data_IF_631135477376
#
_entry.id   IF_631135477376
#
_cell.length_a   1.000
_cell.length_b   1.000
_cell.length_c   1.000
_cell.angle_alpha   90.00
_cell.angle_beta   90.00
_cell.angle_gamma   90.00
#
_symmetry.space_group_name_H-M   'P 1'
#
loop_
_entity.id
_entity.type
_entity.pdbx_description
1 polymer ?
#
# COMPACT_ATOMS: atom_id res chain seq x y z
N UNK A 1 -49.20 15.92 24.67
CA UNK A 1 -48.15 16.36 24.08
C UNK A 1 -47.15 15.13 25.11
N UNK A 2 -47.50 14.87 26.40
CA UNK A 2 -47.10 14.13 27.44
C UNK A 2 -46.55 12.79 27.32
N UNK A 3 -47.29 12.32 27.18
CA UNK A 3 -47.54 10.86 27.68
C UNK A 3 -46.87 10.37 26.12
N UNK A 4 -46.52 10.83 24.90
CA UNK A 4 -45.92 10.24 24.07
C UNK A 4 -44.28 10.02 24.05
N UNK A 5 -44.34 11.63 24.78
CA UNK A 5 -42.94 11.87 24.88
C UNK A 5 -41.95 9.89 25.84
N UNK A 6 -42.52 9.97 27.19
CA UNK A 6 -42.77 9.22 27.75
C UNK A 6 -42.41 7.56 27.22
N UNK A 7 -43.57 7.38 26.85
CA UNK A 7 -43.24 6.26 25.60
C UNK A 7 -42.12 6.28 24.58
N UNK A 8 -41.83 7.41 24.22
CA UNK A 8 -40.31 7.37 23.25
C UNK A 8 -39.03 6.70 24.38
N UNK A 9 -39.29 7.73 25.35
CA UNK A 9 -38.43 7.28 26.35
C UNK A 9 -37.80 6.39 26.87
N UNK A 10 -39.21 5.64 26.95
CA UNK A 10 -38.76 4.05 27.32
C UNK A 10 -38.97 2.96 26.60
N UNK A 11 -39.23 2.70 25.46
CA UNK A 11 -38.67 2.37 24.51
C UNK A 11 -37.28 2.84 24.00
N UNK A 12 -36.57 4.07 23.55
CA UNK A 12 -35.25 4.10 23.65
C UNK A 12 -34.33 3.52 24.80
N UNK A 13 -34.96 3.60 26.28
CA UNK A 13 -34.03 2.92 26.86
C UNK A 13 -34.06 1.43 26.74
N UNK A 14 -35.11 0.68 26.84
CA UNK A 14 -35.16 -0.74 26.42
C UNK A 14 -34.61 -1.07 25.19
N UNK A 15 -34.16 0.00 23.87
CA UNK A 15 -33.51 -0.51 23.32
C UNK A 15 -31.94 -0.52 23.61
N UNK A 16 -31.26 0.30 24.52
CA UNK A 16 -30.00 0.94 24.71
C UNK A 16 -29.89 -0.12 25.42
N UNK A 17 -29.98 -0.84 26.39
CA UNK A 17 -30.10 -1.85 27.12
C UNK A 17 -30.40 -3.26 26.70
N UNK A 18 -31.08 -3.26 25.56
CA UNK A 18 -30.41 -4.71 24.59
C UNK A 18 -29.07 -4.75 23.78
N UNK A 19 -28.89 -3.65 23.48
CA UNK A 19 -27.04 -3.75 23.19
C UNK A 19 -26.36 -3.64 23.95
N UNK A 20 -26.57 -3.12 25.44
CA UNK A 20 -25.32 -3.53 25.90
C UNK A 20 -25.41 -4.85 26.65
N UNK A 21 -26.78 -5.73 27.14
CA UNK A 21 -26.78 -6.77 26.72
C UNK A 21 -25.83 -7.95 25.81
N UNK A 22 -26.22 -7.19 24.52
CA UNK A 22 -26.01 -7.77 23.30
C UNK A 22 -24.20 -7.76 23.38
N UNK A 23 -23.49 -6.87 23.68
CA UNK A 23 -22.18 -6.78 23.88
C UNK A 23 -21.34 -7.70 24.80
N UNK A 24 -22.15 -7.58 26.03
CA UNK A 24 -21.62 -8.49 27.30
C UNK A 24 -21.69 -9.48 26.80
N UNK A 25 -22.81 -10.15 25.95
CA UNK A 25 -22.99 -11.53 25.83
C UNK A 25 -21.61 -11.88 24.77
N UNK A 26 -21.90 -11.26 24.25
CA UNK A 26 -20.32 -11.50 23.09
C UNK A 26 -19.45 -10.85 23.52
N UNK A 27 -18.63 -10.67 24.26
CA UNK A 27 -17.64 -10.33 25.14
C UNK A 27 -17.12 -11.96 26.02
N UNK A 28 -18.53 -12.12 26.95
CA UNK A 28 -18.68 -13.46 27.05
C UNK A 28 -18.22 -14.94 26.60
N UNK A 29 -18.79 -14.75 25.60
CA UNK A 29 -19.06 -16.14 24.05
C UNK A 29 -17.79 -15.94 23.87
N UNK A 30 -16.77 -15.00 23.85
CA UNK A 30 -15.28 -14.87 23.17
C UNK A 30 -14.49 -15.35 24.46
N UNK A 31 -14.65 -15.20 25.48
CA UNK A 31 -13.88 -15.37 26.41
C UNK A 31 -14.01 -17.03 26.97
N UNK A 32 -15.29 -17.43 26.10
CA UNK A 32 -15.26 -18.92 26.69
C UNK A 32 -14.25 -19.68 25.69
N UNK A 33 -14.52 -18.88 24.39
CA UNK A 33 -13.96 -19.33 23.23
C UNK A 33 -12.15 -19.88 23.07
N UNK A 34 -11.35 -18.98 23.51
CA UNK A 34 -9.98 -18.78 24.08
C UNK A 34 -9.24 -19.75 25.62
N UNK A 35 -10.51 -20.21 26.33
CA UNK A 35 -10.23 -20.87 27.48
C UNK A 35 -10.45 -23.08 27.21
N UNK A 36 -10.36 -23.11 25.69
CA UNK A 36 -10.22 -24.22 25.56
C UNK A 36 -8.94 -24.84 24.79
N UNK A 37 -8.17 -25.89 25.90
CA UNK A 37 -7.01 -25.91 25.89
C UNK A 37 -6.93 -26.99 24.18
N UNK A 38 -5.86 -27.08 23.58
CA UNK A 38 -5.87 -28.01 22.35
C UNK A 38 -5.60 -29.69 23.14
N UNK A 39 -6.48 -30.55 22.75
CA UNK A 39 -6.48 -31.84 22.52
C UNK A 39 -5.56 -32.55 22.37
N UNK A 40 -4.57 -33.14 22.82
CA UNK A 40 -3.67 -33.83 22.89
C UNK A 40 -3.91 -35.32 22.32
N UNK A 41 -3.09 -35.79 21.22
CA UNK A 41 -3.65 -37.39 20.42
C UNK A 41 -3.09 -38.01 21.38
N UNK A 42 -3.73 -39.08 21.45
CA UNK A 42 -3.44 -40.45 22.85
C UNK A 42 -1.72 -41.08 21.93
N UNK A 43 -1.20 -41.12 23.37
CA UNK A 43 0.15 -41.82 23.11
C UNK A 43 0.02 -43.04 22.94
N UNK A 44 0.33 -43.84 21.63
CA UNK A 44 0.25 -45.21 21.22
C UNK A 44 1.50 -45.99 22.00
N UNK A 45 1.47 -46.97 22.65
CA UNK A 45 2.37 -47.13 23.56
C UNK A 45 3.00 -48.59 22.54
N UNK A 46 4.66 -47.98 22.21
CA UNK A 46 5.39 -49.28 20.90
C UNK A 46 6.34 -50.15 21.89
N UNK A 47 5.55 -51.55 21.64
CA UNK A 47 6.77 -52.35 22.12
C UNK A 47 7.97 -52.13 21.26
N UNK A 48 8.97 -52.45 22.17
CA UNK A 48 10.30 -52.66 21.29
C UNK A 48 10.72 -53.93 20.51
N UNK A 49 10.66 -53.51 18.97
CA UNK A 49 10.82 -54.35 18.23
C UNK A 49 12.50 -54.47 18.10
N UNK A 50 13.35 -55.52 17.87
CA UNK A 50 15.03 -56.12 18.08
C UNK A 50 15.43 -55.05 16.75
N UNK A 51 17.08 -54.43 17.68
CA UNK A 51 17.16 -53.76 16.91
C UNK A 51 18.16 -54.44 15.20
N UNK A 52 17.78 -54.25 14.24
CA UNK A 52 18.47 -54.66 13.00
C UNK A 52 19.80 -53.68 13.00
N UNK A 53 20.87 -54.62 12.73
CA UNK A 53 22.18 -53.99 12.18
C UNK A 53 22.05 -53.17 10.81
N UNK A 54 22.09 -52.01 11.02
CA UNK A 54 22.38 -50.93 9.78
C UNK A 54 23.76 -51.18 9.57
N UNK A 55 23.94 -51.88 8.26
CA UNK A 55 25.29 -51.46 7.09
C UNK A 55 25.67 -50.35 7.44
N UNK A 56 27.24 -49.65 7.14
CA UNK A 56 27.51 -48.11 7.53
C UNK A 56 26.67 -47.76 6.11
N UNK A 57 26.18 -46.38 5.99
CA UNK A 57 26.51 -45.42 5.13
C UNK A 57 26.82 -44.75 4.12
N UNK A 58 26.76 -44.87 3.23
CA UNK A 58 28.19 -44.39 1.96
C UNK A 58 28.09 -42.69 2.38
N UNK A 59 29.07 -42.36 2.81
CA UNK A 59 29.55 -41.22 2.95
C UNK A 59 29.03 -40.20 2.35
N UNK A 60 28.94 -38.63 2.30
CA UNK A 60 27.60 -37.64 1.78
C UNK A 60 28.96 -37.59 0.65
N UNK A 61 29.01 -37.71 -0.54
CA UNK A 61 29.54 -37.02 -1.51
C UNK A 61 29.47 -35.20 -1.37
N UNK A 62 30.25 -33.82 -1.45
CA UNK A 62 29.83 -33.09 -1.19
C UNK A 62 28.87 -32.37 -2.35
N UNK A 63 27.90 -32.05 -1.97
CA UNK A 63 26.93 -31.37 -3.27
C UNK A 63 27.89 -30.34 -3.51
N UNK A 64 27.92 -29.49 -4.80
CA UNK A 64 28.76 -29.03 -5.33
C UNK A 64 27.71 -27.61 -5.10
N UNK A 65 28.85 -26.50 -4.24
CA UNK A 65 28.10 -25.45 -3.45
C UNK A 65 28.19 -24.86 -5.08
N UNK A 66 27.02 -23.89 -4.56
CA UNK A 66 26.61 -23.23 -5.62
C UNK A 66 26.98 -21.81 -5.99
N UNK A 67 27.57 -21.85 -7.67
CA UNK A 67 28.52 -20.67 -7.66
C UNK A 67 27.96 -19.78 -7.28
N UNK A 68 28.47 -18.34 -7.43
CA UNK A 68 27.83 -17.10 -6.60
C UNK A 68 26.86 -16.61 -7.87
N UNK A 69 25.96 -16.22 -7.52
CA UNK A 69 25.17 -14.97 -8.33
C UNK A 69 25.78 -14.25 -8.53
N UNK A 70 26.12 -13.92 -9.88
CA UNK A 70 26.35 -12.67 -10.32
C UNK A 70 25.67 -11.30 -9.86
N UNK A 71 26.41 -10.35 -8.70
CA UNK A 71 25.19 -9.57 -8.27
C UNK A 71 24.73 -8.43 -9.35
N UNK A 72 23.74 -7.99 -9.38
CA UNK A 72 22.67 -6.99 -10.24
C UNK A 72 23.48 -5.99 -10.49
N UNK A 73 23.51 -5.77 -11.53
CA UNK A 73 23.85 -4.51 -12.01
C UNK A 73 24.07 -3.09 -11.21
N UNK A 74 24.47 -2.03 -10.82
CA UNK A 74 24.21 -0.92 -9.51
C UNK A 74 23.04 -0.27 -10.86
N UNK A 75 22.06 0.56 -10.08
CA UNK A 75 21.25 0.88 -10.30
C UNK A 75 21.22 2.63 -11.10
N UNK A 76 20.84 2.84 -12.02
CA UNK A 76 21.34 4.14 -12.55
C UNK A 76 20.21 4.34 -13.58
N UNK A 77 19.90 6.00 -12.48
CA UNK A 77 18.24 6.45 -12.85
C UNK A 77 18.19 6.99 -14.12
N UNK A 78 17.09 7.14 -14.71
CA UNK A 78 16.89 7.62 -16.14
C UNK A 78 17.21 9.20 -16.62
N UNK A 79 17.48 9.05 -17.67
CA UNK A 79 18.46 10.70 -17.49
C UNK A 79 17.50 11.41 -17.71
N UNK A 80 16.11 11.15 -18.33
CA UNK A 80 14.77 11.96 -18.25
C UNK A 80 14.82 12.77 -16.75
N UNK A 81 15.08 12.03 -15.48
CA UNK A 81 14.63 12.27 -14.50
C UNK A 81 16.01 13.25 -14.11
N UNK A 82 17.03 13.23 -14.77
CA UNK A 82 17.73 13.98 -14.11
C UNK A 82 18.23 15.35 -14.94
N UNK A 83 17.46 15.66 -16.56
CA UNK A 83 17.19 16.57 -17.22
C UNK A 83 15.80 17.32 -16.47
N UNK A 84 15.07 16.54 -15.84
CA UNK A 84 13.89 17.57 -14.97
C UNK A 84 14.35 17.84 -13.61
N UNK A 85 15.44 17.32 -12.85
CA UNK A 85 16.15 17.91 -11.89
C UNK A 85 16.85 19.32 -12.15
N UNK A 86 17.43 19.09 -12.94
CA UNK A 86 18.63 19.99 -13.71
C UNK A 86 17.38 21.77 -14.21
N UNK A 87 16.13 20.89 -14.42
CA UNK A 87 15.01 22.35 -14.74
C UNK A 87 14.70 22.49 -13.30
N UNK A 88 14.05 21.73 -12.70
CA UNK A 88 14.20 22.13 -11.12
C UNK A 88 13.93 21.51 -9.95
N UNK A 89 14.75 22.12 -9.09
CA UNK A 89 15.38 21.15 -8.09
C UNK A 89 14.32 20.42 -7.05
N UNK A 90 12.72 20.88 -6.82
CA UNK A 90 12.02 20.38 -6.50
C UNK A 90 11.84 18.66 -7.04
N UNK A 91 12.12 18.33 -8.24
CA UNK A 91 11.51 17.70 -8.76
C UNK A 91 12.37 16.21 -7.97
N UNK A 92 11.48 15.20 -6.98
CA UNK A 92 12.08 14.08 -6.56
C UNK A 92 12.13 12.82 -7.00
N UNK A 93 11.17 12.53 -8.20
CA UNK A 93 11.12 11.61 -8.78
C UNK A 93 10.42 11.50 -10.58
N UNK A 94 10.96 10.35 -11.25
CA UNK A 94 9.41 10.45 -12.21
C UNK A 94 8.67 9.23 -12.14
N UNK A 95 7.47 9.64 -12.09
CA UNK A 95 6.10 8.60 -12.23
C UNK A 95 6.27 8.17 -13.79
N UNK A 96 5.79 6.71 -14.17
CA UNK A 96 5.71 6.37 -15.14
C UNK A 96 4.62 4.95 -15.29
N UNK A 97 3.36 5.08 -15.96
CA UNK A 97 2.39 3.92 -15.74
C UNK A 97 2.95 3.02 -17.30
N UNK A 98 3.30 2.47 -17.81
CA UNK A 98 3.77 1.90 -19.08
C UNK A 98 2.44 1.15 -19.73
N UNK A 99 2.34 1.77 -20.59
CA UNK A 99 1.27 1.89 -22.33
C UNK A 99 0.24 2.95 -21.89
N UNK A 100 0.84 3.53 -20.92
CA UNK A 100 -0.43 4.82 -20.78
C UNK A 100 -0.13 6.53 -21.15
N UNK A 101 -0.78 7.56 -20.99
CA UNK A 101 -0.25 8.84 -20.93
C UNK A 101 0.86 9.38 -19.48
N UNK A 102 0.89 8.54 -18.62
CA UNK A 102 1.20 9.28 -17.27
C UNK A 102 2.65 8.82 -16.89
N UNK A 103 3.05 9.44 -17.49
CA UNK A 103 4.74 9.69 -17.81
C UNK A 103 4.71 11.11 -16.91
N UNK A 104 5.39 11.22 -15.87
CA UNK A 104 5.72 12.55 -15.80
C UNK A 104 6.90 12.98 -14.24
N UNK A 105 7.51 14.28 -14.63
CA UNK A 105 7.92 13.89 -13.16
C UNK A 105 7.26 14.21 -11.83
N UNK A 106 7.77 13.86 -10.57
CA UNK A 106 6.97 14.15 -9.27
C UNK A 106 7.56 15.23 -8.76
N UNK A 107 6.79 16.53 -8.05
CA UNK A 107 7.64 17.32 -7.74
C UNK A 107 6.98 17.73 -6.01
N UNK A 108 8.13 18.26 -4.94
CA UNK A 108 7.72 18.25 -3.75
C UNK A 108 8.45 19.82 -3.35
N UNK A 109 7.18 20.82 -3.14
CA UNK A 109 7.80 21.71 -2.55
C UNK A 109 8.29 21.87 -0.91
N UNK A 110 9.63 21.62 -0.42
CA UNK A 110 10.23 21.82 0.49
C UNK A 110 8.91 22.10 1.99
N UNK A 111 8.22 23.60 2.05
CA UNK A 111 7.45 23.67 3.04
C UNK A 111 5.57 24.16 2.57
N UNK A 112 5.58 24.49 1.27
CA UNK A 112 4.62 24.59 0.73
C UNK A 112 3.37 23.97 0.41
N UNK A 113 2.45 23.63 1.05
CA UNK A 113 1.51 22.08 0.81
C UNK A 113 0.76 22.97 -0.48
N UNK A 114 0.24 22.08 -1.17
CA UNK A 114 -0.64 22.44 -2.51
C UNK A 114 0.00 23.08 -3.51
N UNK A 115 1.79 23.39 -3.62
CA UNK A 115 2.31 24.60 -4.27
C UNK A 115 1.93 24.12 -5.47
N UNK A 116 2.41 23.22 -5.89
CA UNK A 116 2.58 22.63 -7.42
C UNK A 116 0.99 22.40 -8.02
N UNK A 117 0.20 22.37 -7.43
CA UNK A 117 -1.55 22.14 -7.54
C UNK A 117 -2.07 23.32 -8.95
N UNK A 118 -0.96 24.15 -8.51
CA UNK A 118 -1.30 25.59 -9.97
C UNK A 118 -0.04 26.18 -10.04
N UNK A 119 1.29 25.23 -10.10
CA UNK A 119 2.59 26.09 -10.23
C UNK A 119 2.94 25.04 -11.45
N UNK A 120 3.31 25.27 -12.31
CA UNK A 120 4.17 24.55 -13.14
C UNK A 120 5.40 23.83 -12.90
N UNK A 121 6.07 22.61 -13.44
CA UNK A 121 7.63 22.28 -12.99
C UNK A 121 8.72 23.81 -13.68
N UNK A 122 8.20 24.93 -14.48
CA UNK A 122 9.12 26.39 -14.48
C UNK A 122 9.09 27.30 -13.50
N UNK A 123 8.08 26.86 -12.17
CA UNK A 123 7.65 27.98 -11.18
C UNK A 123 7.11 28.78 -11.50
N UNK A 124 6.17 28.92 -12.60
CA UNK A 124 5.43 29.53 -13.56
C UNK A 124 3.48 29.49 -12.78
N UNK A 125 3.06 30.56 -12.18
CA UNK A 125 1.76 30.14 -11.85
C UNK A 125 0.48 30.09 -12.65
N UNK A 126 -0.19 29.22 -12.95
CA UNK A 126 -0.95 28.38 -13.58
C UNK A 126 -1.44 27.08 -13.78
N UNK A 127 -2.86 27.04 -14.47
CA UNK A 127 -3.15 25.18 -14.30
C UNK A 127 -2.52 24.98 -15.87
N UNK A 128 -2.26 23.57 -15.83
CA UNK A 128 -2.88 22.35 -15.34
C UNK A 128 -1.87 22.13 -13.93
N UNK A 129 -0.46 23.44 -13.35
CA UNK A 129 0.28 23.03 -12.10
C UNK A 129 1.06 21.78 -12.45
N UNK A 130 1.67 20.79 -11.39
CA UNK A 130 2.59 19.61 -12.10
C UNK A 130 2.18 18.53 -11.07
N UNK A 131 2.24 17.25 -11.34
CA UNK A 131 2.22 15.69 -10.51
C UNK A 131 3.14 16.05 -9.22
N UNK A 132 2.74 16.21 -7.86
CA UNK A 132 2.90 16.47 -6.70
C UNK A 132 2.83 15.62 -5.83
N UNK A 133 3.61 15.56 -4.68
CA UNK A 133 3.64 14.93 -3.47
C UNK A 133 3.38 16.49 -2.37
N UNK A 134 2.84 16.31 -0.97
CA UNK A 134 3.01 17.59 -0.29
C UNK A 134 3.75 17.19 0.76
N UNK A 135 4.71 18.21 1.49
CA UNK A 135 6.00 18.22 2.03
C UNK A 135 5.79 17.81 3.23
N UNK A 136 4.68 16.75 3.72
CA UNK A 136 4.56 16.49 4.82
C UNK A 136 4.94 14.64 4.72
N UNK A 137 5.19 14.33 2.93
CA UNK A 137 5.60 13.48 2.98
C UNK A 137 6.98 13.01 2.43
N UNK A 138 7.44 11.74 2.88
CA UNK A 138 9.05 11.57 2.36
C UNK A 138 9.27 11.73 0.54
N UNK A 139 10.44 12.01 0.20
CA UNK A 139 11.04 11.52 -1.15
C UNK A 139 11.67 10.42 -1.47
N UNK A 140 11.28 9.10 -0.20
CA UNK A 140 12.00 7.93 -0.61
C UNK A 140 11.15 7.21 -1.10
N UNK A 141 9.59 7.65 -0.74
CA UNK A 141 8.36 6.59 -0.76
C UNK A 141 8.60 5.35 -0.28
N UNK A 142 9.26 5.33 1.21
CA UNK A 142 9.46 4.48 1.92
C UNK A 142 8.14 4.86 3.19
N UNK A 143 7.02 5.53 2.82
CA UNK A 143 6.18 5.45 3.84
C UNK A 143 5.02 4.33 3.89
N UNK A 144 4.07 4.27 4.81
CA UNK A 144 2.92 3.69 4.30
C UNK A 144 1.93 3.43 3.13
N UNK A 145 1.75 5.24 2.80
CA UNK A 145 1.11 5.51 2.15
C UNK A 145 1.56 7.05 1.69
N UNK A 146 2.42 6.87 0.05
CA UNK A 146 2.80 8.20 0.11
C UNK A 146 1.75 8.74 -1.31
N UNK A 147 0.81 10.13 -0.98
CA UNK A 147 -0.24 10.30 -1.85
C UNK A 147 0.08 11.08 -3.01
N UNK A 148 0.02 11.29 -4.29
CA UNK A 148 0.33 11.79 -5.17
C UNK A 148 -0.89 12.72 -5.96
N UNK A 149 -0.39 13.91 -6.23
CA UNK A 149 -1.75 14.22 -6.72
C UNK A 149 -1.62 15.26 -7.69
N UNK A 150 -2.67 14.98 -9.04
CA UNK A 150 -2.43 15.32 -10.37
C UNK A 150 -4.24 15.94 -10.60
N UNK A 151 -3.87 16.67 -11.52
CA UNK A 151 -5.15 17.42 -12.01
C UNK A 151 -5.85 16.34 -12.96
N UNK A 152 -7.39 16.18 -13.05
CA UNK A 152 -8.08 15.93 -13.97
C UNK A 152 -8.43 16.46 -15.47
N UNK A 153 -7.60 16.28 -16.43
CA UNK A 153 -7.16 17.10 -17.75
C UNK A 153 -8.38 16.46 -18.63
N UNK A 154 -9.28 17.10 -19.43
CA UNK A 154 -10.15 16.55 -20.13
C UNK A 154 -9.60 15.88 -21.48
N UNK A 155 -8.28 16.97 -21.90
CA UNK A 155 -7.43 16.22 -22.92
C UNK A 155 -6.36 14.72 -22.55
N UNK A 156 -6.56 14.22 -21.52
CA UNK A 156 -6.37 12.87 -21.34
C UNK A 156 -4.78 13.41 -20.42
N UNK A 157 -4.22 14.57 -20.29
CA UNK A 157 -3.19 14.83 -19.61
C UNK A 157 -3.15 15.01 -18.40
N UNK A 158 -1.74 15.32 -17.47
CA UNK A 158 -1.85 14.47 -16.24
C UNK A 158 -2.68 13.31 -15.84
N UNK A 159 -3.54 13.73 -14.91
CA UNK A 159 -4.06 12.47 -14.12
C UNK A 159 -5.62 11.78 -15.00
N UNK A 160 -6.01 12.55 -15.92
CA UNK A 160 -7.26 12.80 -16.93
C UNK A 160 -7.58 11.48 -17.45
N UNK A 161 -6.44 10.20 -17.69
CA UNK A 161 -7.05 9.17 -17.83
C UNK A 161 -6.82 7.84 -17.14
N UNK A 162 -6.88 8.41 -15.80
CA UNK A 162 -7.03 6.98 -14.34
C UNK A 162 -8.53 7.31 -14.32
N UNK A 163 -9.34 7.52 -14.96
CA UNK A 163 -10.83 6.65 -15.26
C UNK A 163 -10.93 5.51 -15.79
N UNK A 164 -9.55 4.97 -16.69
CA UNK A 164 -10.04 4.27 -17.73
C UNK A 164 -9.45 2.89 -16.99
N UNK A 165 -8.65 3.16 -16.02
CA UNK A 165 -8.80 2.08 -14.70
C UNK A 165 -9.84 1.33 -14.20
N UNK A 166 -10.91 2.26 -14.44
CA UNK A 166 -12.66 1.07 -14.01
C UNK A 166 -12.78 0.50 -14.86
N UNK A 167 -12.10 0.44 -15.99
CA UNK A 167 -12.15 -0.89 -16.87
C UNK A 167 -11.33 -1.80 -16.98
N UNK A 168 -11.95 -3.26 -16.27
CA UNK A 168 -11.16 -3.90 -16.44
C UNK A 168 -10.36 -4.42 -16.90
N UNK A 169 -10.60 -4.40 -18.60
CA UNK A 169 -9.53 -5.22 -19.38
C UNK A 169 -8.43 -3.87 -19.52
N UNK A 170 -8.71 -2.78 -19.26
CA UNK A 170 -7.39 -1.86 -18.96
C UNK A 170 -6.37 -1.77 -17.97
N UNK A 171 -7.66 -2.09 -17.07
CA UNK A 171 -6.53 -2.22 -16.11
C UNK A 171 -5.80 -3.65 -15.79
N UNK A 172 -6.31 -4.56 -16.26
CA UNK A 172 -5.80 -5.86 -16.17
C UNK A 172 -4.21 -6.04 -17.28
N UNK A 173 -4.35 -5.15 -18.06
CA UNK A 173 -3.19 -4.71 -19.39
C UNK A 173 -2.04 -3.59 -19.06
N UNK A 174 -2.69 -2.83 -17.91
CA UNK A 174 -2.38 -1.76 -17.31
C UNK A 174 -1.01 -1.83 -15.78
N UNK A 175 -0.63 -2.86 -15.28
CA UNK A 175 -0.82 -3.41 -14.00
C UNK A 175 0.04 -2.76 -13.03
N UNK A 176 1.49 -2.04 -13.82
CA UNK A 176 2.65 -1.73 -12.98
C UNK A 176 2.55 -0.12 -13.28
N UNK A 177 3.29 0.26 -11.90
CA UNK A 177 3.40 1.87 -11.78
C UNK A 177 5.00 1.84 -11.59
N UNK A 178 6.47 2.74 -12.31
CA UNK A 178 7.39 2.40 -12.02
C UNK A 178 7.13 4.14 -11.27
N UNK A 179 8.43 4.27 -10.17
CA UNK A 179 8.43 5.54 -9.92
C UNK A 179 10.19 5.30 -9.83
N UNK A 180 10.37 6.33 -10.50
CA UNK A 180 12.19 6.31 -10.08
C UNK A 180 13.29 7.32 -9.70
N UNK A 181 13.70 6.83 -8.58
CA UNK A 181 14.59 8.38 -7.51
C UNK A 181 15.78 8.00 -8.16
N UNK A 182 16.53 9.13 -7.84
CA UNK A 182 18.37 8.93 -7.69
C UNK A 182 18.98 7.63 -7.22
N UNK A 183 18.23 7.18 -6.91
CA UNK A 183 19.12 5.86 -6.04
C UNK A 183 18.21 4.31 -6.26
N UNK A 184 17.19 4.65 -6.52
CA UNK A 184 16.68 3.28 -7.17
C UNK A 184 15.05 3.76 -7.59
N UNK A 185 14.47 2.43 -8.07
CA UNK A 185 13.16 1.91 -8.81
C UNK A 185 12.40 1.76 -7.66
N UNK A 186 11.01 2.04 -7.81
CA UNK A 186 10.32 1.33 -7.09
C UNK A 186 9.38 0.82 -7.94
N UNK A 187 8.39 -0.57 -8.30
CA UNK A 187 7.46 -1.27 -8.59
C UNK A 187 6.53 -1.39 -8.14
N UNK A 188 5.59 -0.64 -8.25
CA UNK A 188 4.03 -0.77 -7.73
C UNK A 188 3.30 -2.16 -8.28
N UNK A 189 2.22 -2.70 -7.97
CA UNK A 189 1.52 -3.27 -8.90
C UNK A 189 0.25 -2.98 -8.06
N UNK A 190 -1.10 -2.25 -9.43
CA UNK A 190 -2.41 -1.66 -9.03
C UNK A 190 -2.77 -2.39 -8.29
N UNK A 191 -3.46 -2.65 -7.06
CA UNK A 191 -4.37 -3.27 -6.21
C UNK A 191 -5.99 -2.92 -6.40
N UNK A 192 -6.12 -1.55 -6.59
CA UNK A 192 -7.55 -0.85 -6.37
C UNK A 192 -7.64 0.39 -7.15
N UNK A 193 -9.15 0.63 -7.48
CA UNK A 193 -9.46 1.84 -7.57
C UNK A 193 -10.75 2.28 -7.15
N UNK A 194 -11.32 3.71 -6.57
CA UNK A 194 -12.14 3.96 -5.96
C UNK A 194 -12.41 5.25 -6.11
N UNK A 195 -14.07 5.76 -5.99
CA UNK A 195 -14.28 6.77 -5.81
C UNK A 195 -14.41 6.78 -4.69
N UNK A 196 -13.78 8.10 -3.78
CA UNK A 196 -13.63 8.66 -2.36
C UNK A 196 -14.16 9.97 -2.40
N UNK A 197 -14.13 10.47 -1.32
CA UNK A 197 -14.39 11.45 -0.77
C UNK A 197 -13.22 12.64 -1.04
N UNK A 198 -13.41 14.09 -0.69
CA UNK A 198 -12.11 14.58 -0.95
C UNK A 198 -12.09 15.12 0.25
N UNK A 199 -11.69 14.74 1.24
CA UNK A 199 -10.78 14.56 2.49
C UNK A 199 -9.37 14.44 1.88
N UNK A 200 -8.28 15.18 2.55
CA UNK A 200 -6.90 15.08 2.52
C UNK A 200 -6.55 14.23 3.05
N UNK A 201 -6.55 13.08 2.69
CA UNK A 201 -5.28 11.75 2.75
C UNK A 201 -4.55 11.64 3.87
N UNK A 202 -3.43 12.44 3.47
CA UNK A 202 -1.95 12.59 4.20
C UNK A 202 -2.06 13.71 5.47
N UNK A 203 -3.52 14.24 5.22
CA UNK A 203 -3.54 15.02 6.73
C UNK A 203 -4.54 14.15 7.91
N UNK A 204 -5.56 13.41 7.17
CA UNK A 204 -6.30 12.95 7.75
C UNK A 204 -5.91 11.20 8.71
N UNK A 205 -4.89 10.59 7.92
CA UNK A 205 -4.08 9.66 8.96
C UNK A 205 -2.72 9.87 8.83
N UNK A 206 -2.09 9.29 10.15
CA UNK A 206 -1.10 9.18 10.66
C UNK A 206 -0.17 8.08 10.59
N UNK A 207 0.38 7.91 8.83
CA UNK A 207 1.32 6.42 8.59
C UNK A 207 2.20 6.47 9.31
N UNK A 208 2.43 6.60 10.45
CA UNK A 208 3.18 6.20 11.93
C UNK A 208 2.39 5.19 12.81
N UNK A 209 0.90 5.57 12.77
CA UNK A 209 0.09 5.01 13.18
C UNK A 209 -0.67 3.71 12.87
N UNK A 210 -0.29 2.78 13.30
CA UNK A 210 -0.88 1.16 12.83
C UNK A 210 -3.01 1.59 12.85
N UNK A 211 -3.17 1.90 13.79
CA UNK A 211 -4.91 1.88 13.81
C UNK A 211 -5.18 3.19 13.21
N UNK A 212 -4.43 4.15 12.40
CA UNK A 212 -5.03 5.25 11.32
C UNK A 212 -4.14 4.42 9.94
N UNK A 213 -3.54 3.41 9.47
CA UNK A 213 -3.22 2.96 8.54
C UNK A 213 -4.50 2.02 8.25
N UNK A 214 -5.26 1.39 9.32
CA UNK A 214 -6.13 -0.06 9.16
C UNK A 214 -7.33 0.98 9.25
N UNK A 215 -7.41 2.57 9.73
CA UNK A 215 -8.56 3.55 9.21
C UNK A 215 -9.09 3.80 7.93
N UNK A 216 -6.96 3.95 7.41
CA UNK A 216 -7.21 3.99 6.02
C UNK A 216 -7.89 3.29 5.24
N UNK A 217 -7.00 1.86 4.98
CA UNK A 217 -7.26 0.78 4.32
C UNK A 217 -9.19 0.31 4.33
N UNK A 218 -9.67 0.47 5.45
CA UNK A 218 -11.25 0.27 5.98
C UNK A 218 -12.08 1.42 5.67
N UNK A 219 -11.53 2.36 5.36
CA UNK A 219 -12.35 3.54 4.76
C UNK A 219 -12.72 3.62 2.94
N UNK A 220 -11.91 2.61 2.31
CA UNK A 220 -11.43 2.02 0.97
C UNK A 220 -12.88 1.37 0.16
N UNK A 221 -13.79 1.42 1.55
CA UNK A 221 -15.42 0.76 1.04
C UNK A 221 -15.71 0.59 -0.02
N UNK A 222 -16.11 0.10 -1.16
CA UNK A 222 -16.66 0.28 -2.54
C UNK A 222 -15.46 -0.17 -3.20
N UNK A 223 -14.48 -0.06 -2.72
CA UNK A 223 -13.50 -0.30 -3.92
C UNK A 223 -13.42 -1.38 -4.96
N UNK A 224 -12.92 -1.61 -6.32
CA UNK A 224 -13.20 -2.08 -7.42
C UNK A 224 -11.70 -3.14 -7.06
N UNK A 225 -11.15 -4.09 -6.18
CA UNK A 225 -9.71 -4.44 -6.21
C UNK A 225 -9.54 -5.67 -7.45
N UNK A 226 -8.50 -5.65 -7.18
CA UNK A 226 -7.55 -6.38 -8.18
C UNK A 226 -7.45 -7.70 -7.56
N UNK A 227 -8.04 -8.59 -7.69
CA UNK A 227 -7.63 -10.08 -7.96
C UNK A 227 -6.61 -10.66 -7.24
N UNK A 228 -5.98 -10.93 -6.41
CA UNK A 228 -4.54 -11.48 -6.30
C UNK A 228 -3.56 -10.75 -6.11
N UNK A 229 -4.00 -9.52 -5.12
CA UNK A 229 -3.21 -8.20 -5.17
C UNK A 229 -3.63 -8.05 -3.61
N UNK A 230 -2.59 -8.44 -2.83
CA UNK A 230 -3.19 -7.93 -0.58
C UNK A 230 -2.57 -6.93 -0.54
N UNK A 231 -3.29 -5.99 0.02
CA UNK A 231 -2.64 -4.63 0.79
C UNK A 231 -2.89 -4.68 2.38
N UNK A 232 -2.16 -4.99 3.29
CA UNK A 232 -2.11 -4.72 4.24
C UNK A 232 -1.38 -3.05 5.20
N UNK A 233 -1.75 -3.30 6.68
CA UNK A 233 -1.36 -1.96 7.50
C UNK A 233 0.49 -2.17 7.22
N UNK A 234 1.18 -3.67 7.11
CA UNK A 234 2.77 -3.40 6.39
C UNK A 234 2.92 -3.02 5.14
N UNK A 235 1.91 -2.79 4.68
CA UNK A 235 2.58 -2.45 2.83
C UNK A 235 2.87 -1.31 2.95
N UNK A 236 3.64 -0.96 1.63
CA UNK A 236 4.37 0.63 1.32
C UNK A 236 3.60 0.70 0.21
N UNK A 237 2.58 1.63 0.41
CA UNK A 237 1.32 1.75 -0.85
C UNK A 237 1.90 3.10 -1.84
N UNK A 238 1.22 3.61 -2.54
CA UNK A 238 1.43 4.95 -3.53
C UNK A 238 -0.45 4.58 -3.83
N UNK A 239 -0.97 5.93 -3.50
CA UNK A 239 -2.20 6.31 -4.07
C UNK A 239 -2.22 7.84 -4.72
N UNK A 240 -2.26 7.41 -6.19
CA UNK A 240 -2.82 8.09 -7.17
C UNK A 240 -4.23 9.33 -6.64
N UNK A 241 -4.10 10.21 -6.95
CA UNK A 241 -5.28 11.27 -6.45
C UNK A 241 -5.87 12.37 -7.82
N UNK A 242 -7.09 11.99 -8.23
CA UNK A 242 -7.43 13.38 -8.73
C UNK A 242 -9.20 13.69 -8.56
N UNK A 243 -9.25 14.62 -9.33
CA UNK A 243 -10.44 15.20 -8.76
C UNK A 243 -11.03 14.09 -10.39
N UNK A 244 -12.96 14.53 -9.63
CA UNK A 244 -13.88 13.48 -11.17
C UNK A 244 -14.87 15.12 -11.43
N UNK A 245 -14.80 15.22 -12.60
CA UNK A 245 -15.50 15.95 -13.74
C UNK A 245 -16.95 15.48 -13.10
N UNK A 246 -17.52 17.23 -12.50
CA UNK A 246 -19.34 17.03 -11.76
C UNK A 246 -19.01 16.30 -10.74
N UNK A 247 -18.09 16.16 -9.95
CA UNK A 247 -18.13 15.62 -8.68
C UNK A 247 -17.01 16.28 -7.65
N UNK A 248 -17.37 17.52 -7.20
CA UNK A 248 -15.96 18.37 -6.71
C UNK A 248 -15.90 18.14 -5.67
N UNK A 249 -16.96 17.21 -4.61
CA UNK A 249 -16.94 16.53 -3.25
C UNK A 249 -15.92 15.08 -3.32
N UNK A 250 -15.80 14.75 -4.56
CA UNK A 250 -14.94 13.47 -4.82
C UNK A 250 -14.23 13.33 -5.26
N UNK A 251 -12.90 12.10 -5.42
CA UNK A 251 -11.71 12.19 -5.92
C UNK A 251 -12.05 10.56 -6.42
N UNK A 252 -11.01 10.53 -7.41
CA UNK A 252 -10.49 9.17 -7.97
C UNK A 252 -9.22 8.86 -7.70
N UNK A 253 -9.32 8.02 -6.43
CA UNK A 253 -7.49 6.86 -6.51
C UNK A 253 -7.85 6.08 -6.80
N UNK A 254 -6.44 6.13 -7.41
CA UNK A 254 -5.60 4.46 -7.67
C UNK A 254 -4.83 3.97 -6.84
N UNK A 255 -5.27 3.16 -6.25
CA UNK A 255 -4.28 2.20 -4.98
C UNK A 255 -3.29 1.90 -5.85
N UNK A 256 -1.86 1.21 -5.34
CA UNK A 256 -1.00 0.63 -5.33
C UNK A 256 0.10 -0.15 -4.48
N UNK A 257 0.51 -1.00 -4.28
CA UNK A 257 1.28 -1.54 -3.71
C UNK A 257 2.61 -2.10 -4.35
N UNK A 258 3.55 -1.79 -3.07
CA UNK A 258 4.91 -2.00 -4.12
C UNK A 258 5.50 -3.51 -3.54
N UNK A 259 5.85 -4.00 -4.98
CA UNK A 259 6.18 -5.47 -5.20
C UNK A 259 7.99 -5.65 -5.16
N UNK A 260 8.27 -4.61 -5.61
CA UNK A 260 9.83 -4.30 -5.67
C UNK A 260 10.32 -3.09 -5.57
N UNK A 261 11.73 -3.23 -5.00
CA UNK A 261 12.36 -1.92 -4.95
C UNK A 261 13.98 -2.31 -5.16
N UNK A 262 14.23 -1.90 -6.80
CA UNK A 262 15.83 -2.25 -7.56
C UNK A 262 16.70 -0.65 -7.43
N UNK A 263 17.50 -1.11 -6.62
CA UNK A 263 18.71 -0.19 -6.37
C UNK A 263 18.53 0.06 -4.32
N UNK A 264 19.54 1.11 -4.20
CA UNK A 264 19.22 1.37 -2.63
C UNK A 264 20.81 0.44 -1.87
N UNK A 265 20.50 0.35 -0.91
CA UNK A 265 22.14 -0.17 -0.35
C UNK A 265 21.64 -2.00 -0.61
N UNK A 266 20.30 -2.44 -0.69
CA UNK A 266 19.73 -3.35 -1.03
C UNK A 266 18.51 -3.52 -1.66
N UNK A 267 18.80 -4.16 -2.45
CA UNK A 267 17.06 -4.61 -3.46
C UNK A 267 16.54 -5.46 -2.40
N UNK A 268 15.23 -5.04 -2.01
CA UNK A 268 14.29 -6.06 -1.00
C UNK A 268 12.88 -6.19 -1.69
N UNK A 269 13.15 -7.56 -1.79
CA UNK A 269 11.81 -7.91 -2.57
C UNK A 269 10.92 -8.18 -1.44
N UNK A 270 9.92 -7.95 -1.85
CA UNK A 270 8.47 -7.91 -0.77
C UNK A 270 7.62 -9.32 -1.41
N UNK A 271 7.72 -10.43 -1.17
CA UNK A 271 7.19 -11.64 -1.72
C UNK A 271 5.57 -11.43 -1.25
N UNK A 272 4.77 -11.53 -2.37
CA UNK A 272 3.37 -11.21 -2.19
C UNK A 272 2.61 -12.33 -0.95
N UNK A 273 3.18 -12.76 -0.05
CA UNK A 273 3.00 -14.11 0.51
C UNK A 273 3.37 -13.66 1.65
N UNK A 274 3.62 -12.32 2.21
CA UNK A 274 3.72 -12.35 3.72
C UNK A 274 4.62 -13.10 4.59
N UNK A 275 5.86 -13.75 4.37
CA UNK A 275 6.66 -14.25 4.70
C UNK A 275 7.93 -13.70 4.81
N UNK A 276 8.08 -12.85 5.81
CA UNK A 276 9.75 -12.22 6.36
C UNK A 276 9.97 -13.43 7.09
N UNK A 277 11.17 -13.88 6.22
CA UNK A 277 12.42 -14.54 6.72
C UNK A 277 13.35 -13.71 7.25
N UNK A 278 12.92 -13.64 9.10
CA UNK A 278 14.16 -12.71 9.62
C UNK A 278 15.36 -13.70 9.64
N UNK A 279 16.70 -13.40 8.70
CA UNK A 279 17.94 -13.75 9.39
C UNK A 279 18.75 -12.65 9.37
N UNK A 280 18.47 -11.83 10.78
CA UNK A 280 19.42 -11.17 11.26
C UNK A 280 20.72 -11.84 11.58
N UNK A 281 21.83 -12.76 11.33
CA UNK A 281 22.92 -12.86 11.52
C UNK A 281 23.83 -11.80 12.49
N UNK A 282 24.19 -11.34 13.82
CA UNK A 282 24.80 -10.80 14.81
C UNK A 282 26.33 -10.94 14.64
N UNK A 283 27.38 -9.94 14.28
CA UNK A 283 28.44 -10.87 13.98
C UNK A 283 29.42 -10.29 15.47
N UNK A 284 30.05 -11.21 15.75
CA UNK A 284 30.64 -11.05 16.83
C UNK A 284 31.76 -10.50 17.00
#
# INVERSE_FOLDING_TARGET
>A
MSNYKKIITVLISVFLLGIVLGVAAFFLYQKVQVSKPPETPPVVDATPEPEAVIPPSPEPTPEPTPEPTPAPPPYVPPEELLEYQQRNEHVIALLDIPGTAIHYPILMHPQIEDYYLNTTIDGYAGYPGAIYINPVETDRFDTFNTVIYGHNMSDGSMFGTLSSFEDKAFMDSHREIHIYTDTEEHVYTIAAIVIYDDRHITYTYDDDNLADRAAFLQSLQGADWVDGVEVSTSSHIITLSTCIGGMPENRRLLIAVEQENRGGDAAVFFPADGQAESSFETPQ
#
